data_IF_438029069599
#
_entry.id   IF_438029069599
#
_cell.length_a   1.000
_cell.length_b   1.000
_cell.length_c   1.000
_cell.angle_alpha   90.00
_cell.angle_beta   90.00
_cell.angle_gamma   90.00
#
_symmetry.space_group_name_H-M   'P 1'
#
loop_
_entity.id
_entity.type
_entity.pdbx_description
1 polymer ?
#
# COMPACT_ATOMS: atom_id res chain seq x y z
N UNK A 1 10.64 8.45 -3.08
CA UNK A 1 10.58 7.10 -2.52
C UNK A 1 10.95 6.17 -3.59
N UNK A 2 10.98 4.72 -2.99
CA UNK A 2 11.98 3.68 -4.36
C UNK A 2 10.42 2.53 -4.02
N UNK A 3 10.14 1.86 -4.81
CA UNK A 3 9.65 0.73 -4.91
C UNK A 3 10.60 -0.57 -4.69
N UNK A 4 10.48 -1.34 -3.26
CA UNK A 4 11.76 -2.50 -3.03
C UNK A 4 11.29 -3.82 -3.37
N UNK A 5 9.86 -4.05 -3.58
CA UNK A 5 9.24 -5.53 -3.57
C UNK A 5 7.80 -5.07 -4.33
N UNK A 6 7.34 -6.01 -5.25
CA UNK A 6 5.98 -6.40 -5.79
C UNK A 6 5.59 -7.49 -5.35
N UNK A 7 4.33 -8.10 -5.42
CA UNK A 7 3.49 -9.59 -4.74
C UNK A 7 3.65 -9.84 -3.66
N UNK A 8 4.39 -8.65 -2.64
CA UNK A 8 4.53 -8.63 -1.65
C UNK A 8 3.05 -9.81 -0.45
N UNK A 9 3.36 -10.93 0.30
CA UNK A 9 2.65 -11.39 1.54
C UNK A 9 2.80 -10.62 2.89
N UNK A 10 1.83 -9.89 3.44
CA UNK A 10 2.01 -8.68 4.43
C UNK A 10 1.31 -9.16 5.35
N UNK A 11 1.81 -9.65 6.86
CA UNK A 11 1.13 -9.64 8.04
C UNK A 11 1.08 -8.59 8.74
N UNK A 12 -0.01 -7.53 9.05
CA UNK A 12 -0.50 -6.40 9.49
C UNK A 12 -0.96 -6.70 11.01
N UNK A 13 -0.26 -6.23 11.97
CA UNK A 13 -1.24 -6.37 13.39
C UNK A 13 -2.08 -5.14 13.73
N UNK A 14 -3.35 -5.62 13.75
CA UNK A 14 -4.36 -4.72 14.33
C UNK A 14 -4.61 -3.92 15.70
N UNK A 15 -3.71 -4.58 16.69
CA UNK A 15 -3.53 -4.89 17.76
C UNK A 15 -4.76 -6.00 18.64
N UNK A 16 -4.90 -5.85 20.07
CA UNK A 16 -5.92 -7.25 20.39
C UNK A 16 -4.99 -8.63 20.42
N UNK A 17 -3.48 -9.11 19.83
CA UNK A 17 -4.18 -10.35 19.36
C UNK A 17 -4.51 -10.50 17.46
N UNK A 18 -4.74 -9.59 16.91
CA UNK A 18 -5.98 -9.70 15.52
C UNK A 18 -4.54 -9.23 14.27
N UNK A 19 -4.40 -10.36 13.69
CA UNK A 19 -2.92 -9.80 12.53
C UNK A 19 -4.18 -10.39 11.55
N UNK A 20 -4.38 -9.40 9.55
CA UNK A 20 -4.65 -9.98 8.99
C UNK A 20 -3.62 -9.83 7.90
N UNK A 21 -3.60 -11.08 6.69
CA UNK A 21 -2.76 -11.12 5.91
C UNK A 21 -3.41 -10.77 4.56
N UNK A 22 -2.14 -10.01 4.18
CA UNK A 22 -2.37 -9.26 2.15
C UNK A 22 -1.39 -10.12 1.56
N UNK A 23 -2.22 -9.94 0.07
CA UNK A 23 -1.32 -10.78 -0.54
C UNK A 23 -1.08 -9.57 -1.56
N UNK A 24 -0.06 -9.77 -2.57
CA UNK A 24 -0.23 -8.97 -3.67
C UNK A 24 0.03 -7.74 -3.58
N UNK A 25 0.90 -7.67 -2.42
CA UNK A 25 1.00 -5.68 -1.66
C UNK A 25 2.57 -5.26 -2.70
N UNK A 26 2.91 -3.80 -2.54
CA UNK A 26 3.43 -3.28 -3.07
C UNK A 26 4.34 -2.75 -1.99
N UNK A 27 5.28 -3.02 -1.59
CA UNK A 27 6.31 -2.26 -0.71
C UNK A 27 7.40 -1.99 -0.92
N UNK A 28 7.55 -0.26 -0.13
CA UNK A 28 8.95 0.53 -0.80
C UNK A 28 9.45 0.62 0.77
N UNK A 29 10.86 1.44 0.93
CA UNK A 29 11.52 1.96 2.45
C UNK A 29 10.09 2.87 3.08
N UNK A 30 10.71 3.59 4.08
CA UNK A 30 9.51 4.41 4.84
C UNK A 30 9.43 5.42 4.44
N UNK A 31 7.89 5.63 3.47
CA UNK A 31 8.03 6.64 2.59
C UNK A 31 6.26 7.54 3.27
N UNK A 32 6.02 6.85 4.40
CA UNK A 32 4.80 7.27 5.09
C UNK A 32 4.86 7.47 6.65
N UNK A 33 4.17 8.01 7.28
CA UNK A 33 3.68 8.43 8.98
C UNK A 33 2.55 8.48 8.94
N UNK A 34 1.98 8.17 10.39
CA UNK A 34 1.03 8.34 10.75
C UNK A 34 -0.17 8.83 10.57
N UNK A 35 -0.85 9.03 9.85
CA UNK A 35 -2.07 10.26 9.41
C UNK A 35 -2.29 9.79 7.69
N UNK A 36 -1.07 9.61 7.16
CA UNK A 36 -0.82 9.25 5.79
C UNK A 36 -1.91 8.27 5.18
N UNK A 37 -2.36 7.43 5.81
CA UNK A 37 -3.56 6.34 5.54
C UNK A 37 -4.76 6.61 4.41
N UNK A 38 -4.53 6.55 3.18
CA UNK A 38 -5.64 6.29 2.10
C UNK A 38 -5.33 7.21 1.09
N UNK A 39 -3.61 7.99 1.39
CA UNK A 39 -3.19 8.62 0.11
C UNK A 39 -2.61 7.59 -0.96
N UNK A 40 -2.79 8.43 -2.29
CA UNK A 40 -2.29 7.91 -3.52
C UNK A 40 -0.92 8.14 -3.64
N UNK A 41 -0.64 6.35 -4.19
CA UNK A 41 0.94 6.65 -4.31
C UNK A 41 0.51 6.84 -6.07
N UNK A 42 1.79 7.82 -6.67
CA UNK A 42 1.64 7.97 -8.36
C UNK A 42 3.42 7.78 -8.45
N UNK A 43 3.50 6.97 -9.62
CA UNK A 43 4.50 7.05 -10.26
C UNK A 43 5.59 8.30 -10.61
N UNK A 44 7.04 8.25 -10.42
CA UNK A 44 7.48 9.21 -10.23
C UNK A 44 7.97 10.34 -11.40
N UNK A 45 7.95 9.22 -12.47
CA UNK A 45 8.01 9.46 -13.99
C UNK A 45 7.02 9.94 -14.50
N UNK A 46 6.03 9.47 -14.39
CA UNK A 46 4.21 9.85 -14.74
C UNK A 46 2.99 10.19 -13.58
N UNK A 47 2.52 10.55 -14.01
CA UNK A 47 1.06 10.83 -12.95
C UNK A 47 -0.18 9.34 -12.94
N UNK A 48 0.46 8.49 -13.23
CA UNK A 48 -0.27 7.51 -13.19
C UNK A 48 -0.12 6.81 -11.66
N UNK A 49 -1.89 6.70 -10.99
CA UNK A 49 -1.75 5.91 -9.47
C UNK A 49 -1.54 4.16 -9.93
N UNK A 50 -0.41 3.95 -9.26
CA UNK A 50 -0.37 3.01 -8.51
C UNK A 50 -0.51 1.85 -7.52
N UNK A 51 -1.01 2.44 -6.28
CA UNK A 51 -1.40 2.00 -5.13
C UNK A 51 -1.84 3.21 -4.51
N UNK A 52 -2.72 2.29 -3.08
CA UNK A 52 -3.05 2.77 -1.98
C UNK A 52 -3.05 2.59 -0.50
N UNK A 53 -2.19 3.61 -0.06
CA UNK A 53 -1.51 3.34 0.98
C UNK A 53 -2.52 2.76 2.23
N UNK A 54 -2.24 1.90 3.24
CA UNK A 54 -3.09 1.49 3.85
C UNK A 54 -2.32 0.78 5.32
N UNK A 55 -0.44 0.71 5.45
CA UNK A 55 -0.21 0.16 6.80
C UNK A 55 1.70 0.62 6.65
N UNK A 56 2.10 1.49 7.26
CA UNK A 56 3.35 2.07 7.41
C UNK A 56 4.28 1.75 8.83
N UNK A 57 5.62 1.89 8.41
CA UNK A 57 6.37 1.55 9.63
C UNK A 57 7.77 2.52 9.21
N UNK A 58 8.72 2.60 11.03
CA UNK A 58 9.78 3.38 10.46
C UNK A 58 10.95 2.61 9.35
N UNK A 59 10.15 1.09 8.78
CA UNK A 59 11.18 0.63 7.76
C UNK A 59 10.71 0.26 6.40
N UNK A 60 9.03 0.93 6.42
CA UNK A 60 8.35 0.59 5.35
C UNK A 60 7.34 0.62 4.99
N UNK A 61 6.89 0.97 3.46
CA UNK A 61 5.31 1.53 3.44
C UNK A 61 4.73 0.44 2.56
N UNK A 62 3.56 0.10 3.11
CA UNK A 62 2.82 -1.04 2.43
C UNK A 62 1.47 -0.45 1.57
N UNK A 63 1.45 -0.58 0.27
CA UNK A 63 0.29 -0.16 -0.14
C UNK A 63 -0.57 -1.44 -1.11
N UNK A 64 -1.99 -1.19 -1.56
CA UNK A 64 -2.66 -1.90 -2.40
C UNK A 64 -2.64 -1.63 -3.80
N UNK A 65 -2.17 -2.46 -4.42
CA UNK A 65 -2.58 -2.35 -5.84
C UNK A 65 -3.36 -1.42 -5.86
N UNK A 66 -3.58 -0.58 -7.35
CA UNK A 66 -4.29 0.63 -7.41
C UNK A 66 -5.62 -0.36 -8.04
N UNK A 67 -5.30 -0.82 -9.02
CA UNK A 67 -6.35 -1.65 -9.90
C UNK A 67 -7.30 -3.03 -8.84
N UNK A 68 -6.80 -3.46 -7.68
CA UNK A 68 -7.18 -4.58 -7.19
C UNK A 68 -8.45 -3.20 -6.43
N UNK A 69 -8.04 -2.16 -6.03
CA UNK A 69 -8.63 -1.32 -4.90
C UNK A 69 -9.91 -0.83 -6.26
N UNK A 70 -9.78 -0.37 -7.50
CA UNK A 70 -10.33 0.26 -8.28
C UNK A 70 -11.55 -1.10 -8.79
N UNK A 71 -11.52 -2.55 -8.91
CA UNK A 71 -11.83 -3.99 -8.82
C UNK A 71 -13.16 -3.95 -7.50
N UNK A 72 -12.56 -3.97 -6.93
CA UNK A 72 -13.24 -4.20 -5.60
C UNK A 72 -14.30 -3.00 -4.97
N UNK A 73 -14.00 -1.77 -5.65
CA UNK A 73 -14.80 -0.42 -5.48
C UNK A 73 -15.71 -0.10 -6.34
N UNK A 74 -15.12 -1.19 -7.61
CA UNK A 74 -16.31 -0.94 -9.19
C UNK A 74 -16.44 0.17 -9.42
N UNK A 75 -15.30 0.90 -9.78
CA UNK A 75 -14.87 2.26 -10.19
C UNK A 75 -13.94 1.75 -11.34
N UNK A 76 -13.77 3.25 -12.32
CA UNK A 76 -13.34 3.58 -13.55
C UNK A 76 -12.20 5.02 -12.92
N UNK A 77 -10.95 5.13 -13.73
CA UNK A 77 -10.34 6.28 -13.99
C UNK A 77 -11.39 7.17 -15.01
#
# INVERSE_FOLDING_TARGET
GQITVLEATIDVNYGGGRTARFEGQIVSGPMSQGGDSGSLLVAGDSLQAVGLLYAGSNQATIFNPIEEVMAALNVEL
#
